data_IF_151376291139
#
_entry.id   IF_151376291139
#
_cell.length_a   1.000
_cell.length_b   1.000
_cell.length_c   1.000
_cell.angle_alpha   90.00
_cell.angle_beta   90.00
_cell.angle_gamma   90.00
#
_symmetry.space_group_name_H-M   'P 1'
#
loop_
_entity.id
_entity.type
_entity.pdbx_description
1 polymer ?
#
# COMPACT_ATOMS: atom_id res chain seq x y z
N UNK A 1 -7.66 -13.52 19.43
CA UNK A 1 -7.85 -13.29 18.06
C UNK A 1 -6.42 -12.12 17.79
N UNK A 2 -5.37 -11.39 18.41
CA UNK A 2 -4.35 -10.74 18.68
C UNK A 2 -3.53 -11.88 17.59
N UNK A 3 -3.02 -13.14 18.10
CA UNK A 3 -2.03 -13.74 17.50
C UNK A 3 -2.49 -14.41 16.03
N UNK A 4 -4.06 -14.85 15.77
CA UNK A 4 -4.63 -14.90 14.19
C UNK A 4 -3.76 -13.50 13.35
N UNK A 5 -4.16 -12.97 14.08
CA UNK A 5 -4.30 -11.08 13.36
C UNK A 5 -2.95 -10.93 13.13
N UNK A 6 -1.51 -11.05 14.11
CA UNK A 6 -0.60 -11.07 14.08
C UNK A 6 0.27 -12.31 13.08
N UNK A 7 -0.09 -13.02 12.83
CA UNK A 7 0.50 -14.47 11.40
C UNK A 7 -0.11 -13.86 10.59
N UNK A 8 -1.50 -13.25 10.11
CA UNK A 8 -2.00 -13.60 9.13
C UNK A 8 -1.23 -11.45 8.35
N UNK A 9 -1.26 -10.69 9.34
CA UNK A 9 -0.66 -9.22 9.35
C UNK A 9 0.68 -9.74 8.98
N UNK A 10 1.84 -10.55 9.36
CA UNK A 10 3.25 -11.19 8.99
C UNK A 10 2.83 -11.68 7.88
N UNK A 11 2.44 -12.40 7.77
CA UNK A 11 2.28 -13.15 6.26
C UNK A 11 1.81 -12.07 4.70
N UNK A 12 1.11 -11.56 5.19
CA UNK A 12 0.57 -10.31 4.23
C UNK A 12 1.81 -9.12 4.09
N UNK A 13 2.21 -9.16 5.29
CA UNK A 13 3.51 -8.02 4.49
C UNK A 13 4.39 -8.75 4.10
N UNK A 14 4.78 -9.66 4.52
CA UNK A 14 6.19 -10.18 3.72
C UNK A 14 5.74 -10.60 2.43
N UNK A 15 4.63 -10.92 2.09
CA UNK A 15 4.40 -11.23 0.64
C UNK A 15 3.87 -9.53 -0.39
N UNK A 16 3.75 -8.26 0.84
CA UNK A 16 3.70 -7.17 -0.09
C UNK A 16 4.70 -6.97 -0.38
N UNK A 17 6.30 -7.26 0.60
CA UNK A 17 7.65 -6.59 0.07
C UNK A 17 7.95 -7.48 -1.29
N UNK A 18 7.82 -8.90 -1.20
CA UNK A 18 7.83 -9.13 -2.60
C UNK A 18 7.63 -9.15 -3.86
N UNK A 19 6.41 -8.95 -3.32
CA UNK A 19 5.19 -8.64 -4.50
C UNK A 19 5.32 -7.04 -5.02
N UNK A 20 5.85 -5.98 -4.73
CA UNK A 20 6.47 -5.00 -4.90
C UNK A 20 7.41 -4.55 -5.99
N UNK A 21 8.17 -5.49 -5.91
CA UNK A 21 9.38 -5.89 -6.73
C UNK A 21 9.11 -6.69 -7.99
N UNK A 22 8.60 -7.21 -7.40
CA UNK A 22 7.98 -8.68 -8.82
C UNK A 22 7.53 -7.80 -9.64
N UNK A 23 6.12 -7.30 -8.92
CA UNK A 23 5.24 -6.36 -9.84
C UNK A 23 5.52 -5.65 -10.93
N UNK A 24 6.76 -4.52 -10.06
CA UNK A 24 7.49 -3.50 -10.72
C UNK A 24 8.08 -3.91 -11.82
N UNK A 25 9.02 -5.36 -11.28
CA UNK A 25 10.18 -5.61 -12.64
C UNK A 25 9.27 -5.98 -13.98
N UNK A 26 8.19 -6.87 -13.79
CA UNK A 26 7.65 -7.42 -14.70
C UNK A 26 6.39 -5.97 -15.70
N UNK A 27 6.12 -5.47 -15.21
CA UNK A 27 5.08 -4.63 -15.63
C UNK A 27 6.13 -3.12 -16.58
N UNK A 28 7.15 -2.87 -15.98
CA UNK A 28 8.21 -1.66 -16.21
C UNK A 28 9.50 -1.97 -16.63
N UNK A 29 10.22 -3.19 -16.69
CA UNK A 29 11.03 -3.62 -16.57
C UNK A 29 12.03 -3.12 -15.84
N UNK A 30 13.34 -4.01 -15.87
CA UNK A 30 14.69 -3.76 -15.08
C UNK A 30 14.97 -2.20 -15.03
N UNK A 31 15.23 -1.69 -16.30
CA UNK A 31 15.67 -0.37 -16.67
C UNK A 31 15.06 1.14 -15.34
N UNK A 32 13.94 0.90 -15.05
CA UNK A 32 12.94 2.25 -14.77
C UNK A 32 12.93 1.79 -12.96
N UNK A 33 12.93 0.24 -12.59
CA UNK A 33 12.94 -0.04 -11.70
C UNK A 33 13.29 0.74 -10.32
N UNK A 34 14.16 1.26 -10.37
CA UNK A 34 14.94 2.24 -8.94
C UNK A 34 14.61 3.18 -9.04
N UNK A 35 14.10 4.78 -10.23
CA UNK A 35 13.37 5.71 -10.09
C UNK A 35 11.65 4.78 -9.96
N UNK A 36 11.10 4.28 -10.09
CA UNK A 36 10.13 3.79 -9.84
C UNK A 36 9.64 4.00 -8.67
N UNK A 37 10.85 2.69 -8.00
CA UNK A 37 10.62 2.35 -6.02
C UNK A 37 10.65 3.89 -5.49
N UNK A 38 11.98 4.71 -6.00
CA UNK A 38 11.81 6.06 -5.29
C UNK A 38 10.92 6.72 -5.31
N UNK A 39 10.13 7.15 -6.64
CA UNK A 39 8.80 7.71 -6.77
C UNK A 39 7.91 7.15 -5.70
N UNK A 40 7.85 5.52 -5.43
CA UNK A 40 6.80 5.18 -4.53
C UNK A 40 7.29 5.32 -3.62
N UNK A 41 8.43 5.24 -2.50
CA UNK A 41 9.11 5.33 -1.30
C UNK A 41 8.79 6.53 -1.16
N UNK A 42 9.02 7.93 -2.02
CA UNK A 42 8.25 9.09 -1.83
C UNK A 42 7.13 9.48 -1.28
N UNK A 43 6.40 8.67 -2.79
CA UNK A 43 4.97 8.92 -2.13
C UNK A 43 4.33 8.10 -0.71
N UNK A 44 4.85 7.22 -0.40
CA UNK A 44 4.21 6.66 0.66
C UNK A 44 4.68 7.43 2.01
N UNK A 45 5.91 8.13 2.12
CA UNK A 45 6.46 9.58 2.99
C UNK A 45 5.35 10.29 3.04
N UNK A 46 4.95 10.78 2.12
CA UNK A 46 3.61 11.53 1.74
C UNK A 46 2.49 11.37 2.61
N UNK A 47 2.10 9.75 2.03
CA UNK A 47 1.01 9.27 2.71
C UNK A 47 1.06 9.28 4.12
N UNK A 48 2.14 8.57 4.69
CA UNK A 48 2.62 8.69 6.06
C UNK A 48 2.27 9.87 7.23
N UNK A 49 3.11 10.73 6.38
CA UNK A 49 3.19 12.26 6.93
C UNK A 49 1.35 12.32 7.03
N UNK A 50 0.94 12.87 5.96
CA UNK A 50 -0.59 13.18 6.03
C UNK A 50 -1.25 11.94 6.76
N UNK A 51 -1.07 10.93 7.01
CA UNK A 51 -2.06 9.86 7.13
C UNK A 51 -1.86 9.92 9.24
N UNK A 52 -0.42 10.43 9.24
CA UNK A 52 -0.51 10.58 10.90
C UNK A 52 -1.21 11.61 11.53
N UNK A 53 -0.38 12.82 10.50
CA UNK A 53 -1.47 14.14 10.94
C UNK A 53 -3.37 14.12 10.96
N UNK A 54 -3.95 13.63 9.93
CA UNK A 54 -4.84 13.19 9.81
C UNK A 54 -5.96 12.00 10.62
N UNK A 55 -5.18 11.08 10.77
CA UNK A 55 -5.08 10.51 12.44
C UNK A 55 -5.41 11.04 13.72
N UNK A 56 -4.71 12.34 14.03
CA UNK A 56 -5.03 12.65 15.20
C UNK A 56 -5.55 14.03 14.94
N UNK A 57 -6.08 15.04 14.05
CA UNK A 57 -6.72 15.86 13.53
C UNK A 57 -8.67 15.03 13.81
N UNK A 58 -8.96 13.64 13.26
CA UNK A 58 -9.76 12.76 13.28
C UNK A 58 -10.03 12.64 14.76
N UNK A 59 -9.10 12.39 15.59
CA UNK A 59 -9.29 12.19 16.54
C UNK A 59 -9.63 13.28 18.21
N UNK A 60 -9.11 13.81 17.52
CA UNK A 60 -9.09 15.40 18.48
C UNK A 60 -10.79 15.82 17.78
N UNK A 61 -11.08 15.78 16.48
CA UNK A 61 -12.99 15.65 16.49
C UNK A 61 -14.25 14.81 16.85
N UNK A 62 -13.60 13.47 16.54
CA UNK A 62 -14.53 12.26 16.79
C UNK A 62 -14.56 11.74 18.47
N UNK A 63 -13.65 12.16 18.84
CA UNK A 63 -12.80 11.17 20.48
C UNK A 63 -12.45 9.88 20.25
N UNK A 64 -12.88 9.40 18.61
CA UNK A 64 -12.16 8.18 18.70
C UNK A 64 -11.65 7.78 17.32
N UNK A 65 -11.05 6.96 16.47
CA UNK A 65 -10.24 6.42 15.74
C UNK A 65 -10.95 5.68 14.15
N UNK A 66 -12.14 4.91 14.83
CA UNK A 66 -13.01 4.27 13.94
C UNK A 66 -13.14 4.85 12.52
N UNK A 67 -13.25 6.68 12.71
CA UNK A 67 -13.60 7.28 10.59
C UNK A 67 -12.04 7.01 10.06
N UNK A 68 -11.33 6.64 10.83
CA UNK A 68 -9.83 7.16 9.85
C UNK A 68 -9.65 5.61 9.57
N UNK A 69 -9.88 4.85 10.53
CA UNK A 69 -9.91 3.15 10.04
C UNK A 69 -10.77 2.35 8.64
N UNK A 70 -11.79 3.21 9.10
CA UNK A 70 -13.12 2.74 7.72
C UNK A 70 -12.28 3.64 6.47
N UNK A 71 -12.07 4.51 7.05
CA UNK A 71 -11.13 5.31 5.50
C UNK A 71 -10.14 4.69 5.07
N UNK A 72 -9.45 3.86 5.72
CA UNK A 72 -8.14 3.27 5.48
C UNK A 72 -8.50 1.81 4.50
N UNK A 73 -9.62 1.14 4.97
CA UNK A 73 -10.04 0.38 4.26
C UNK A 73 -10.82 0.32 3.09
N UNK A 74 -11.47 1.53 3.22
CA UNK A 74 -11.64 2.33 1.72
C UNK A 74 -10.83 2.19 0.49
N UNK A 75 -9.97 3.09 1.21
CA UNK A 75 -8.65 3.20 0.13
C UNK A 75 -7.77 1.98 -0.43
N UNK A 76 -7.68 1.10 0.86
CA UNK A 76 -7.22 -0.30 0.33
C UNK A 76 -7.97 -0.83 -0.39
N UNK A 77 -9.54 -0.82 -0.29
CA UNK A 77 -10.24 -1.45 -1.68
C UNK A 77 -10.68 -1.17 -2.54
N UNK A 78 -10.25 0.62 -2.48
CA UNK A 78 -10.25 1.17 -3.96
C UNK A 78 -8.88 0.72 -4.36
N UNK A 79 -7.32 0.74 -4.09
CA UNK A 79 -6.05 0.40 -4.30
C UNK A 79 -6.18 -1.44 -4.98
N UNK A 80 -6.76 -1.78 -3.90
CA UNK A 80 -7.05 -3.29 -4.42
C UNK A 80 -8.01 -3.43 -6.56
N UNK A 81 -9.44 -2.54 -5.82
CA UNK A 81 -9.40 -2.79 -7.69
C UNK A 81 -8.78 -2.10 -8.47
N UNK A 82 -7.96 -1.13 -8.16
CA UNK A 82 -7.11 -0.48 -9.15
C UNK A 82 -6.11 -1.59 -10.04
N UNK A 83 -5.82 -2.25 -8.88
CA UNK A 83 -4.48 -3.19 -9.03
C UNK A 83 -4.81 -4.34 -9.95
N UNK A 84 -6.60 -4.81 -9.91
CA UNK A 84 -7.06 -5.63 -11.01
C UNK A 84 -6.75 -5.30 -12.52
N UNK A 85 -6.52 -3.84 -12.95
CA UNK A 85 -6.62 -2.92 -14.31
C UNK A 85 -5.55 -2.91 -14.18
N UNK A 86 -4.13 -3.37 -13.42
CA UNK A 86 -2.90 -3.10 -14.22
C UNK A 86 -2.79 -4.50 -14.89
N UNK A 87 -2.73 -4.51 -16.11
CA UNK A 87 -2.40 -5.35 -17.21
C UNK A 87 -1.27 -5.50 -17.42
N UNK A 88 -0.22 -6.70 -16.68
CA UNK A 88 0.72 -7.15 -17.00
C UNK A 88 1.15 -7.21 -18.30
N UNK A 89 2.58 -6.32 -18.70
CA UNK A 89 2.57 -6.65 -20.33
C UNK A 89 3.79 -8.05 -20.44
N UNK A 90 2.86 -8.77 -21.83
CA UNK A 90 3.31 -10.02 -21.87
C UNK A 90 4.75 -9.86 -22.41
N UNK A 91 6.17 -10.74 -21.34
CA UNK A 91 7.26 -11.16 -21.20
C UNK A 91 7.32 -11.44 -23.16
N UNK A 92 7.36 -10.15 -24.14
CA UNK A 92 7.93 -11.23 -25.19
C UNK A 92 9.52 -11.51 -24.92
N UNK A 93 9.59 -12.46 -25.06
CA UNK A 93 10.89 -13.59 -25.01
C UNK A 93 11.72 -13.04 -26.56
#
# INVERSE_FOLDING_TARGET
MLYLFGLAFGFAWGAQAVLRFTATSEVFGLSSLGFLLGLLSFIEAIAAMLGSYLGGYVFDLFGNYRPIFWAGVCIAALGGALSLFLKPRPRTS
#
